data_IF_034451909632
#
_entry.id   IF_034451909632
#
_cell.length_a   1.000
_cell.length_b   1.000
_cell.length_c   1.000
_cell.angle_alpha   90.00
_cell.angle_beta   90.00
_cell.angle_gamma   90.00
#
_symmetry.space_group_name_H-M   'P 1'
#
loop_
_entity.id
_entity.type
_entity.pdbx_description
1 polymer ?
#
# COMPACT_ATOMS: atom_id res chain seq x y z
N UNK A 1 11.15 14.21 -18.17
CA UNK A 1 12.24 14.06 -17.92
C UNK A 1 11.32 11.97 -18.32
N UNK A 2 11.87 11.28 -19.18
CA UNK A 2 11.39 9.79 -19.38
C UNK A 2 11.67 8.85 -17.65
N UNK A 3 10.38 7.73 -17.99
CA UNK A 3 10.73 6.83 -17.28
C UNK A 3 11.76 6.16 -17.24
N UNK A 4 12.34 5.87 -18.10
CA UNK A 4 13.79 4.91 -17.90
C UNK A 4 14.51 5.81 -16.91
N UNK A 5 14.83 7.08 -16.78
CA UNK A 5 15.15 7.53 -16.64
C UNK A 5 15.41 7.73 -14.28
N UNK A 6 13.83 7.47 -14.28
CA UNK A 6 13.85 7.90 -12.76
C UNK A 6 13.83 6.38 -12.26
N UNK A 7 13.64 5.38 -13.00
CA UNK A 7 14.41 3.73 -12.62
C UNK A 7 15.45 3.77 -12.70
N UNK A 8 16.65 4.45 -13.43
CA UNK A 8 17.88 4.48 -13.19
C UNK A 8 18.36 5.24 -11.95
N UNK A 9 17.81 6.17 -11.17
CA UNK A 9 17.59 6.85 -10.39
C UNK A 9 17.20 6.27 -8.79
N UNK A 10 16.66 4.96 -8.99
CA UNK A 10 16.15 3.82 -8.45
C UNK A 10 17.13 3.02 -7.78
N UNK A 11 17.55 3.09 -6.52
CA UNK A 11 18.82 2.06 -6.41
C UNK A 11 18.42 0.42 -5.30
N UNK A 12 17.29 0.76 -5.01
CA UNK A 12 16.61 -0.37 -3.96
C UNK A 12 15.04 0.43 -3.91
N UNK A 13 14.38 -0.90 -4.00
CA UNK A 13 12.70 -0.75 -4.14
C UNK A 13 12.32 -1.96 -2.66
N UNK A 14 11.02 -1.53 -2.35
CA UNK A 14 10.67 -2.47 -1.25
C UNK A 14 8.97 -2.60 -1.61
N UNK A 15 8.57 -3.27 -1.49
CA UNK A 15 6.59 -3.65 -0.96
C UNK A 15 7.03 -3.89 0.32
N UNK A 16 5.87 -3.04 1.12
CA UNK A 16 5.20 -3.50 2.78
C UNK A 16 4.61 -4.55 2.29
N UNK A 17 4.12 -5.70 2.51
CA UNK A 17 2.63 -6.40 1.98
C UNK A 17 2.37 -6.71 3.17
N UNK A 18 0.62 -6.04 2.98
CA UNK A 18 0.62 -6.17 4.62
C UNK A 18 -1.08 -6.58 4.84
N UNK A 19 -1.59 -6.60 5.74
CA UNK A 19 -2.99 -6.77 5.57
C UNK A 19 -3.73 -5.59 6.62
N UNK A 20 -5.11 -5.25 6.32
CA UNK A 20 -5.57 -4.01 6.96
C UNK A 20 -5.42 -4.17 8.41
N UNK A 21 -5.25 -2.85 8.99
CA UNK A 21 -4.94 -3.25 10.55
C UNK A 21 -4.09 -3.56 11.39
N UNK A 22 -2.74 -3.85 10.19
CA UNK A 22 -1.44 -4.62 11.07
C UNK A 22 -0.75 -4.03 11.97
N UNK A 23 -0.79 -2.62 11.31
CA UNK A 23 0.18 -1.45 12.10
C UNK A 23 1.15 -0.94 10.80
N UNK A 24 1.16 -1.64 9.29
CA UNK A 24 1.69 -1.66 8.30
C UNK A 24 1.87 0.28 8.22
N UNK A 25 0.64 0.98 8.74
CA UNK A 25 0.76 2.57 8.48
C UNK A 25 1.74 3.19 9.30
N UNK A 26 1.74 2.54 10.61
CA UNK A 26 2.96 3.25 11.72
C UNK A 26 4.16 2.96 11.41
N UNK A 27 3.98 1.67 10.56
CA UNK A 27 5.65 1.34 9.64
C UNK A 27 5.91 2.14 8.64
N UNK A 28 4.55 2.58 8.27
CA UNK A 28 4.94 3.57 6.89
C UNK A 28 5.84 5.17 7.09
N UNK A 29 5.02 5.29 8.13
CA UNK A 29 5.51 6.79 9.32
C UNK A 29 6.62 6.74 9.30
N UNK A 30 7.15 5.81 10.14
CA UNK A 30 8.28 5.85 10.81
C UNK A 30 9.50 5.19 9.92
N UNK A 31 9.37 4.70 8.66
CA UNK A 31 10.43 4.68 7.70
C UNK A 31 10.16 6.30 6.89
N UNK A 32 9.34 6.78 6.22
CA UNK A 32 8.93 8.25 5.86
C UNK A 32 9.78 8.54 6.93
N UNK A 33 9.22 9.33 8.16
CA UNK A 33 10.38 10.26 9.22
C UNK A 33 11.66 9.48 9.29
N UNK A 34 12.06 8.59 8.86
CA UNK A 34 13.66 8.06 9.08
C UNK A 34 14.09 9.15 7.39
N UNK A 35 13.42 9.30 6.51
CA UNK A 35 14.40 10.31 5.71
C UNK A 35 15.50 9.05 4.68
N UNK A 36 15.30 8.27 5.49
CA UNK A 36 16.51 7.02 4.40
C UNK A 36 15.61 5.92 3.55
N UNK A 37 14.12 5.42 4.06
CA UNK A 37 13.48 4.31 3.26
C UNK A 37 12.62 5.07 2.43
N UNK A 38 12.88 6.48 2.04
CA UNK A 38 11.63 6.86 0.73
C UNK A 38 10.33 6.88 1.47
N UNK A 39 9.16 6.60 0.75
CA UNK A 39 8.19 7.22 0.90
C UNK A 39 6.83 6.68 1.09
N UNK A 40 6.82 5.18 1.76
CA UNK A 40 6.06 4.05 1.41
C UNK A 40 4.73 4.62 1.74
N UNK A 41 4.09 4.61 0.75
CA UNK A 41 2.11 4.74 0.83
C UNK A 41 1.75 3.53 -0.04
N UNK A 42 -0.09 3.52 0.30
CA UNK A 42 -0.43 2.88 -0.50
C UNK A 42 -1.23 3.17 -1.72
N UNK A 43 -0.22 3.06 -2.60
CA UNK A 43 -0.65 4.44 -4.14
C UNK A 43 -1.71 3.70 -4.82
N UNK A 44 -1.38 2.15 -4.68
CA UNK A 44 -1.86 1.22 -5.27
C UNK A 44 -3.51 0.62 -4.99
N UNK A 45 -3.89 1.35 -4.04
CA UNK A 45 -5.26 1.07 -2.98
C UNK A 45 -6.30 1.35 -3.43
N UNK A 46 -7.54 0.76 -4.06
CA UNK A 46 -8.81 1.12 -4.81
C UNK A 46 -9.31 3.02 -4.62
N UNK A 47 -8.74 2.97 -3.04
CA UNK A 47 -9.73 4.57 -2.78
C UNK A 47 -8.44 5.31 -3.37
N UNK A 48 -7.40 5.02 -3.08
CA UNK A 48 -5.88 6.05 -2.76
C UNK A 48 -5.25 6.49 -4.43
N UNK A 49 -5.80 4.99 -5.30
CA UNK A 49 -5.56 5.46 -6.98
C UNK A 49 -6.44 6.30 -7.57
N UNK A 50 -7.52 6.65 -6.65
CA UNK A 50 -8.60 7.29 -7.49
C UNK A 50 -8.31 9.02 -6.90
N UNK A 51 -7.29 8.95 -5.70
CA UNK A 51 -7.18 10.18 -4.95
C UNK A 51 -6.34 10.65 -5.31
N UNK A 52 -4.97 9.95 -5.43
CA UNK A 52 -3.84 10.27 -6.23
C UNK A 52 -4.00 10.66 -8.10
N UNK A 53 -4.54 9.61 -8.59
CA UNK A 53 -4.99 10.57 -10.26
C UNK A 53 -5.59 11.70 -9.98
N UNK A 54 -6.90 11.76 -9.40
CA UNK A 54 -7.16 13.51 -9.26
C UNK A 54 -6.37 14.36 -8.99
N UNK A 55 -4.88 14.56 -7.68
CA UNK A 55 -4.60 15.09 -7.73
C UNK A 55 -3.19 15.39 -8.21
N UNK A 56 -2.76 14.84 -9.10
CA UNK A 56 -1.45 14.17 -10.53
C UNK A 56 -1.71 14.86 -11.78
N UNK A 57 -3.24 14.16 -11.63
CA UNK A 57 -4.29 14.46 -12.88
C UNK A 57 -3.60 13.72 -14.13
N UNK A 58 -3.09 12.26 -14.10
CA UNK A 58 -2.31 11.49 -14.68
C UNK A 58 -3.37 11.42 -16.04
N UNK A 59 -2.62 10.91 -17.48
CA UNK A 59 -3.63 11.24 -18.07
C UNK A 59 -3.36 9.21 -18.80
N UNK A 60 -2.48 8.41 -18.28
CA UNK A 60 -2.61 7.07 -18.80
C UNK A 60 -1.81 6.39 -17.40
N UNK A 61 -1.52 4.87 -17.40
CA UNK A 61 -1.21 4.41 -16.45
C UNK A 61 0.30 4.09 -15.99
N UNK A 62 1.29 4.46 -17.32
CA UNK A 62 2.13 4.94 -17.57
C UNK A 62 2.53 6.00 -16.79
N UNK A 63 2.39 7.18 -17.01
CA UNK A 63 2.45 8.50 -16.17
C UNK A 63 1.59 7.90 -14.84
N UNK A 64 0.97 7.50 -14.49
CA UNK A 64 0.47 7.26 -12.57
C UNK A 64 1.24 6.61 -12.36
N UNK A 65 2.24 5.01 -12.83
CA UNK A 65 3.45 4.66 -12.35
C UNK A 65 4.55 5.10 -12.41
N UNK A 66 4.73 6.27 -13.65
CA UNK A 66 5.73 7.40 -13.20
C UNK A 66 5.82 8.12 -11.74
N UNK A 67 4.65 8.53 -11.40
CA UNK A 67 3.95 9.30 -10.66
C UNK A 67 4.41 8.77 -9.26
N UNK A 68 4.41 7.01 -9.15
CA UNK A 68 4.00 6.19 -8.16
C UNK A 68 6.02 6.51 -7.62
N UNK A 69 6.38 6.02 -8.28
CA UNK A 69 7.56 5.77 -8.38
C UNK A 69 8.10 7.40 -8.06
N UNK A 70 8.19 8.34 -8.77
CA UNK A 70 8.60 9.89 -7.78
C UNK A 70 8.39 10.19 -6.83
N UNK A 71 6.74 9.72 -6.18
CA UNK A 71 6.33 10.11 -4.84
C UNK A 71 6.46 8.86 -4.05
N UNK A 72 7.25 7.66 -3.94
CA UNK A 72 7.29 6.40 -3.10
C UNK A 72 8.95 6.65 -2.45
N UNK A 73 9.79 7.59 -3.23
CA UNK A 73 10.93 7.40 -3.24
C UNK A 73 11.85 8.45 -2.71
N UNK A 74 12.84 8.58 -1.66
CA UNK A 74 13.63 9.29 -1.27
C UNK A 74 14.51 9.74 -2.06
N UNK A 75 15.07 10.83 -1.64
CA UNK A 75 16.30 11.49 -1.96
C UNK A 75 17.71 10.74 -2.00
N UNK A 76 17.60 9.53 -1.39
CA UNK A 76 18.68 8.70 -1.86
C UNK A 76 18.39 7.25 -2.69
N UNK A 77 17.37 7.28 -3.40
CA UNK A 77 17.00 6.38 -4.51
C UNK A 77 16.21 5.09 -3.84
N UNK A 78 15.95 5.01 -2.35
CA UNK A 78 15.24 4.04 -2.22
C UNK A 78 13.74 4.71 -2.51
N UNK A 79 13.01 3.54 -3.19
CA UNK A 79 11.49 3.34 -3.13
C UNK A 79 10.84 2.22 -2.24
N UNK A 80 9.72 3.41 -1.59
CA UNK A 80 8.81 2.78 -0.09
C UNK A 80 7.50 2.26 -0.83
N UNK A 81 6.68 1.36 -1.67
CA UNK A 81 5.37 0.67 -1.63
C UNK A 81 4.62 0.04 -0.41
N UNK A 82 3.61 0.15 0.10
CA UNK A 82 2.64 -0.42 0.49
C UNK A 82 1.45 -1.23 -0.04
N UNK A 83 1.27 -2.45 -0.02
CA UNK A 83 0.57 -3.11 -0.83
C UNK A 83 -0.34 -4.28 0.31
N UNK A 84 -1.66 -3.97 0.06
CA UNK A 84 -2.44 -4.91 1.38
C UNK A 84 -2.75 -6.14 0.55
N UNK A 85 -3.08 -7.65 0.83
CA UNK A 85 -3.37 -8.51 0.27
C UNK A 85 -4.80 -8.51 -0.65
N UNK A 86 -5.48 -8.37 -0.21
CA UNK A 86 -6.69 -7.93 -0.96
C UNK A 86 -7.03 -7.45 -2.01
N UNK A 87 -5.81 -6.36 -2.40
CA UNK A 87 -5.99 -5.75 -3.78
C UNK A 87 -4.29 -6.49 -4.84
N UNK A 88 -3.47 -6.94 -4.06
CA UNK A 88 -2.54 -7.58 -4.82
C UNK A 88 -2.29 -7.68 -6.25
N UNK A 89 -3.74 -8.55 -6.96
CA UNK A 89 -3.79 -9.02 -7.96
C UNK A 89 -4.21 -7.68 -8.82
N UNK A 90 -4.88 -7.01 -8.55
CA UNK A 90 -5.02 -5.64 -9.33
C UNK A 90 -3.98 -4.67 -9.47
N UNK A 91 -2.86 -4.93 -8.36
CA UNK A 91 -1.29 -3.90 -8.61
C UNK A 91 -0.98 -4.81 -9.96
N UNK A 92 -0.79 -5.85 -9.59
CA UNK A 92 -0.52 -6.93 -11.03
C UNK A 92 -0.79 -6.48 -12.62
N UNK A 93 -2.08 -6.93 -12.37
CA UNK A 93 -3.32 -6.49 -13.79
C UNK A 93 -2.42 -5.10 -14.10
N UNK A 94 -2.72 -4.02 -13.05
CA UNK A 94 -2.39 -2.47 -13.69
C UNK A 94 -0.99 -2.67 -14.06
N UNK A 95 0.54 -3.38 -13.18
CA UNK A 95 1.79 -3.21 -14.25
C UNK A 95 1.32 -4.18 -15.31
N UNK A 96 1.15 -5.37 -15.43
CA UNK A 96 0.87 -5.93 -16.70
C UNK A 96 0.23 -5.03 -17.77
N UNK A 97 -0.46 -4.48 -17.57
CA UNK A 97 -1.07 -3.60 -18.54
C UNK A 97 -0.17 -1.97 -19.07
N UNK A 98 0.34 -1.96 -17.84
CA UNK A 98 1.23 -0.67 -17.80
C UNK A 98 2.45 -0.97 -18.98
N UNK A 99 3.46 -2.10 -18.73
CA UNK A 99 4.17 -2.60 -19.18
C UNK A 99 4.25 -3.14 -20.89
N UNK A 100 2.96 -3.42 -21.05
CA UNK A 100 2.68 -4.21 -21.94
C UNK A 100 3.48 -5.70 -22.17
N UNK A 101 4.10 -6.25 -21.17
CA UNK A 101 4.38 -7.46 -21.46
C UNK A 101 3.47 -8.68 -21.33
N UNK A 102 2.89 -9.48 -22.23
CA UNK A 102 2.30 -10.80 -22.74
C UNK A 102 2.97 -11.72 -21.87
N UNK A 103 2.04 -12.53 -21.11
CA UNK A 103 2.76 -14.23 -20.40
C UNK A 103 3.82 -13.80 -19.34
N UNK A 104 4.06 -12.28 -18.80
CA UNK A 104 5.33 -12.71 -18.11
C UNK A 104 4.55 -13.33 -16.47
N UNK A 105 5.21 -13.90 -15.67
CA UNK A 105 5.34 -14.08 -14.34
C UNK A 105 5.06 -12.60 -13.57
N UNK A 106 4.78 -12.91 -12.54
CA UNK A 106 4.43 -11.50 -11.30
C UNK A 106 5.47 -11.28 -10.80
N UNK A 107 6.75 -11.98 -10.97
CA UNK A 107 7.95 -11.58 -10.53
C UNK A 107 8.66 -10.80 -11.68
N UNK A 108 8.81 -10.67 -12.71
CA UNK A 108 9.05 -10.30 -13.64
C UNK A 108 8.60 -8.99 -13.82
N UNK A 109 7.04 -8.76 -14.24
CA UNK A 109 6.63 -7.75 -14.15
C UNK A 109 6.78 -6.53 -12.84
N UNK A 110 6.97 -6.98 -11.72
CA UNK A 110 7.66 -6.14 -10.56
C UNK A 110 8.94 -6.04 -10.57
N UNK A 111 9.83 -6.86 -11.43
CA UNK A 111 11.26 -6.75 -10.96
C UNK A 111 11.07 -5.78 -12.27
N UNK A 112 11.06 -5.73 -13.20
CA UNK A 112 10.33 -4.84 -14.27
C UNK A 112 10.00 -3.42 -13.97
N UNK A 113 9.49 -3.36 -13.06
CA UNK A 113 8.81 -1.87 -12.77
C UNK A 113 9.66 -1.08 -11.65
N UNK A 114 10.04 -2.07 -11.07
CA UNK A 114 10.95 -1.96 -9.52
C UNK A 114 12.25 -2.41 -9.44
N UNK A 115 13.01 -1.87 -9.88
CA UNK A 115 14.65 -2.54 -9.59
C UNK A 115 15.11 -2.73 -8.22
N UNK A 116 15.80 -3.64 -8.33
CA UNK A 116 16.23 -4.27 -6.92
C UNK A 116 15.06 -4.61 -5.65
N UNK A 117 13.89 -5.29 -6.18
CA UNK A 117 13.02 -5.30 -5.21
C UNK A 117 13.12 -6.31 -4.04
N UNK A 118 12.63 -5.47 -3.21
CA UNK A 118 12.86 -6.27 -1.42
C UNK A 118 11.70 -6.47 -1.34
N UNK A 119 10.91 -8.04 -0.46
CA UNK A 119 9.96 -7.62 0.52
C UNK A 119 9.66 -7.33 1.95
N UNK A 120 8.72 -6.45 2.31
CA UNK A 120 8.84 -6.30 3.89
C UNK A 120 7.62 -7.40 4.17
N UNK A 121 7.29 -8.00 4.99
CA UNK A 121 5.63 -8.81 5.24
C UNK A 121 5.72 -8.95 6.92
N UNK A 122 4.26 -8.01 7.13
CA UNK A 122 3.94 -7.46 8.17
C UNK A 122 2.85 -8.14 9.13
N UNK A 123 2.77 -8.45 10.02
CA UNK A 123 1.40 -9.13 10.82
C UNK A 123 1.46 -8.66 12.12
N UNK A 124 0.11 -8.54 12.25
CA UNK A 124 -0.31 -8.75 13.76
C UNK A 124 -0.59 -9.63 14.36
N UNK A 125 -0.03 -9.86 15.52
CA UNK A 125 -0.20 -11.62 16.17
C UNK A 125 -1.48 -11.97 16.51
N UNK A 126 -1.99 -10.97 17.60
CA UNK A 126 -3.31 -10.84 17.84
C UNK A 126 -4.73 -10.67 16.57
N UNK A 127 -4.75 -11.97 15.89
CA UNK A 127 -6.06 -11.74 15.09
C UNK A 127 -7.40 -11.63 15.30
N UNK A 128 -7.78 -11.87 16.60
CA UNK A 128 -9.00 -11.09 17.07
C UNK A 128 -8.87 -9.65 17.20
N UNK A 129 -7.75 -9.03 17.74
CA UNK A 129 -7.61 -7.55 18.01
C UNK A 129 -7.66 -6.62 16.64
N UNK A 130 -6.79 -7.29 15.82
CA UNK A 130 -6.81 -6.68 13.96
C UNK A 130 -8.62 -6.56 13.77
N UNK A 131 -9.17 -7.72 14.00
CA UNK A 131 -10.25 -8.01 13.36
C UNK A 131 -11.33 -6.83 14.14
N UNK A 132 -11.32 -6.52 15.35
CA UNK A 132 -12.13 -5.85 16.36
C UNK A 132 -11.58 -4.56 15.66
N UNK A 133 -10.14 -4.39 15.35
CA UNK A 133 -9.92 -2.71 14.84
C UNK A 133 -10.10 -2.58 13.40
N UNK A 134 -10.32 -3.57 12.74
CA UNK A 134 -10.66 -3.41 11.59
C UNK A 134 -12.59 -3.34 11.50
N UNK A 135 -13.01 -4.21 12.32
CA UNK A 135 -14.82 -4.01 12.31
C UNK A 135 -14.98 -2.39 12.51
N UNK A 136 -14.74 -2.10 13.80
CA UNK A 136 -14.15 -0.26 13.94
C UNK A 136 -14.07 0.24 12.98
N UNK A 137 -13.53 0.89 12.07
CA UNK A 137 -12.80 1.07 10.86
C UNK A 137 -14.17 1.09 9.94
N UNK A 138 -14.48 -0.06 9.42
CA UNK A 138 -15.83 0.00 8.68
C UNK A 138 -17.03 0.34 9.47
N UNK A 139 -17.37 0.41 10.53
CA UNK A 139 -18.36 1.83 11.14
C UNK A 139 -18.36 3.26 11.33
N UNK A 140 -16.75 3.69 10.79
CA UNK A 140 -16.76 5.27 10.70
C UNK A 140 -15.93 5.39 11.89
N UNK A 141 -15.52 4.17 12.56
CA UNK A 141 -14.83 4.43 13.71
C UNK A 141 -13.16 5.12 12.93
N UNK A 142 -13.04 5.98 12.40
CA UNK A 142 -11.51 5.64 11.43
C UNK A 142 -10.86 6.87 11.04
N UNK A 143 -10.84 8.30 11.88
CA UNK A 143 -10.32 9.15 11.16
C UNK A 143 -9.36 9.40 12.70
N UNK A 144 -7.75 9.32 12.39
CA UNK A 144 -6.93 9.31 13.65
C UNK A 144 -5.30 10.01 13.40
N UNK A 145 -5.55 10.94 12.17
CA UNK A 145 -4.65 11.32 11.14
C UNK A 145 -4.43 13.09 11.21
N UNK A 146 -5.34 13.57 11.99
CA UNK A 146 -5.53 15.39 12.17
C UNK A 146 -5.86 15.48 13.19
N UNK A 147 -5.34 16.75 14.01
CA UNK A 147 -5.16 17.02 15.30
C UNK A 147 -6.62 17.57 16.27
N UNK A 148 -7.79 16.56 15.98
CA UNK A 148 -9.04 16.70 15.82
C UNK A 148 -9.00 15.25 17.72
N UNK A 149 -9.77 15.40 18.43
CA UNK A 149 -10.21 14.74 19.43
C UNK A 149 -10.48 13.68 18.97
N UNK A 150 -10.44 12.47 19.94
CA UNK A 150 -10.74 11.30 19.90
C UNK A 150 -12.39 11.21 20.55
N UNK A 151 -13.05 11.21 18.94
CA UNK A 151 -14.47 11.33 19.75
C UNK A 151 -15.08 9.71 19.77
N UNK A 152 -15.60 9.95 21.19
CA UNK A 152 -16.30 8.48 21.62
C UNK A 152 -16.96 8.16 20.04
N UNK A 153 -16.79 7.53 19.54
CA UNK A 153 -17.80 6.44 18.85
C UNK A 153 -18.93 5.60 19.26
N UNK A 154 -20.26 6.40 19.41
CA UNK A 154 -20.85 5.76 20.40
C UNK A 154 -21.73 4.75 19.20
N UNK A 155 -22.28 3.97 19.82
CA UNK A 155 -23.08 2.31 18.73
C UNK A 155 -22.43 1.95 18.17
N UNK A 156 -21.22 1.27 18.31
CA UNK A 156 -20.74 0.72 17.73
C UNK A 156 -21.04 -0.69 18.01
N UNK A 157 -21.25 -1.48 16.96
CA UNK A 157 -22.26 -2.80 16.68
C UNK A 157 -21.46 -3.97 16.80
N UNK A 158 -21.31 -5.27 17.86
CA UNK A 158 -20.77 -6.02 17.66
C UNK A 158 -20.94 -6.84 16.60
N UNK A 159 -20.75 -7.27 15.71
CA UNK A 159 -20.51 -8.18 14.09
C UNK A 159 -19.75 -9.59 14.28
N UNK A 160 -19.95 -9.97 14.88
CA UNK A 160 -19.24 -11.50 14.88
C UNK A 160 -19.05 -12.18 13.61
N UNK A 161 -19.79 -12.24 12.71
CA UNK A 161 -19.44 -12.48 11.27
C UNK A 161 -18.24 -11.52 10.93
N UNK A 162 -18.65 -10.21 10.43
CA UNK A 162 -17.55 -9.67 9.77
C UNK A 162 -16.10 -9.98 10.78
N UNK A 163 -15.62 -9.63 11.63
CA UNK A 163 -14.64 -10.64 12.70
C UNK A 163 -14.29 -11.93 12.38
N UNK A 164 -14.98 -13.09 11.85
CA UNK A 164 -14.92 -14.34 11.66
C UNK A 164 -13.98 -14.42 10.35
N UNK A 165 -14.69 -13.40 9.17
CA UNK A 165 -14.45 -13.16 7.94
C UNK A 165 -13.14 -12.81 8.25
N UNK A 166 -12.65 -11.60 8.92
CA UNK A 166 -11.69 -10.82 8.85
C UNK A 166 -10.35 -11.72 8.99
N UNK A 167 -10.59 -12.66 10.21
CA UNK A 167 -9.80 -13.29 10.77
C UNK A 167 -9.34 -14.31 10.05
N UNK A 168 -10.42 -15.24 9.08
CA UNK A 168 -10.31 -16.29 7.95
C UNK A 168 -8.91 -15.81 6.94
N UNK A 169 -9.52 -14.55 6.61
CA UNK A 169 -8.46 -13.67 5.55
C UNK A 169 -7.00 -13.68 5.87
N UNK A 170 -7.15 -13.73 7.14
CA UNK A 170 -5.69 -12.68 7.92
C UNK A 170 -4.82 -14.06 8.73
N UNK A 171 -5.27 -15.03 8.60
CA UNK A 171 -4.70 -16.58 9.36
C UNK A 171 -4.03 -17.70 8.03
N UNK A 172 -5.04 -17.11 6.80
CA UNK A 172 -4.55 -18.27 5.65
C UNK A 172 -3.19 -17.62 4.89
N UNK A 173 -2.44 -18.00 5.17
CA UNK A 173 -0.99 -18.45 5.20
C UNK A 173 -0.81 -19.47 3.83
#
# INVERSE_FOLDING_TARGET
MDENHKLELTTLSYIICATPRSGSTLLCEALRNSALAGNPDEYFGPMHINRWNKIWKTKSKNEYLGKVIEQGRGINGVLGLKVMRVYWQNVIEFLQETTKLPNSSESDILTHCFPNLRYIWITRRNKVRQAISWMKFLQGAAWFWEDEEPQLIRGLEFKPDVIREFIMQTVSH
#
